data_IF_661973797648
#
_entry.id   IF_661973797648
#
_cell.length_a   1.000
_cell.length_b   1.000
_cell.length_c   1.000
_cell.angle_alpha   90.00
_cell.angle_beta   90.00
_cell.angle_gamma   90.00
#
_symmetry.space_group_name_H-M   'P 1'
#
loop_
_entity.id
_entity.type
_entity.pdbx_description
1 polymer ?
#
# COMPACT_ATOMS: atom_id res chain seq x y z
N UNK A 1 -19.49 -13.94 25.28
CA UNK A 1 -18.81 -12.95 24.09
C UNK A 1 -17.57 -13.07 23.99
N UNK A 2 -17.03 -14.10 23.81
CA UNK A 2 -15.44 -14.25 23.67
C UNK A 2 -15.02 -15.19 22.57
N UNK A 3 -16.05 -16.12 22.34
CA UNK A 3 -16.44 -17.19 21.50
C UNK A 3 -16.45 -16.08 19.97
N UNK A 4 -17.29 -15.60 20.37
CA UNK A 4 -17.72 -15.07 18.92
C UNK A 4 -16.62 -14.26 17.92
N UNK A 5 -15.94 -13.51 18.70
CA UNK A 5 -14.87 -12.33 18.47
C UNK A 5 -13.30 -13.14 18.26
N UNK A 6 -13.48 -14.33 18.42
CA UNK A 6 -12.17 -15.49 18.35
C UNK A 6 -12.34 -16.36 16.94
N UNK A 7 -13.63 -16.46 16.76
CA UNK A 7 -14.23 -17.31 15.45
C UNK A 7 -14.01 -15.91 14.37
N UNK A 8 -14.54 -14.55 14.29
CA UNK A 8 -14.17 -13.56 13.56
C UNK A 8 -12.60 -13.22 13.52
N UNK A 9 -11.75 -13.53 14.39
CA UNK A 9 -10.32 -13.77 13.75
C UNK A 9 -10.10 -14.37 13.10
N UNK A 10 -10.13 -15.89 13.83
CA UNK A 10 -9.58 -17.15 13.06
C UNK A 10 -10.00 -17.09 11.68
N UNK A 11 -11.17 -16.79 11.10
CA UNK A 11 -11.68 -16.51 10.06
C UNK A 11 -10.94 -15.31 8.76
N UNK A 12 -10.89 -14.65 9.23
CA UNK A 12 -10.65 -13.57 8.63
C UNK A 12 -9.10 -13.35 8.13
N UNK A 13 -7.90 -14.50 9.22
CA UNK A 13 -6.84 -15.31 9.15
C UNK A 13 -6.67 -16.22 8.02
N UNK A 14 -7.70 -17.17 8.26
CA UNK A 14 -7.88 -18.00 7.24
C UNK A 14 -7.99 -17.14 5.71
N UNK A 15 -8.73 -16.59 6.00
CA UNK A 15 -8.93 -15.44 3.95
C UNK A 15 -7.76 -15.07 3.89
N UNK A 16 -7.21 -14.19 4.65
CA UNK A 16 -5.60 -13.83 4.64
C UNK A 16 -4.82 -14.44 3.87
N UNK A 17 -4.53 -15.50 4.64
CA UNK A 17 -3.19 -16.74 4.28
C UNK A 17 -3.82 -17.24 2.89
N UNK A 18 -5.03 -17.50 2.89
CA UNK A 18 -5.42 -17.92 1.51
C UNK A 18 -5.31 -17.23 0.30
N UNK A 19 -5.61 -15.74 1.02
CA UNK A 19 -5.05 -14.76 -0.26
C UNK A 19 -3.53 -14.80 -0.57
N UNK A 20 -3.04 -14.77 0.52
CA UNK A 20 -1.30 -14.82 0.47
C UNK A 20 -1.18 -16.18 -0.74
N UNK A 21 -1.66 -17.00 -0.25
CA UNK A 21 -1.19 -18.25 -0.71
C UNK A 21 -1.63 -18.66 -2.45
N UNK A 22 -2.80 -17.84 -3.13
CA UNK A 22 -3.31 -17.53 -4.42
C UNK A 22 -2.59 -16.88 -4.91
N UNK A 23 -1.86 -15.96 -4.22
CA UNK A 23 -0.99 -14.78 -4.76
C UNK A 23 -0.15 -15.77 -5.66
N UNK A 24 0.98 -15.97 -4.40
CA UNK A 24 2.20 -16.68 -4.68
C UNK A 24 2.02 -18.19 -5.96
N UNK A 25 1.22 -18.40 -6.03
CA UNK A 25 0.42 -19.18 -7.42
C UNK A 25 0.03 -18.52 -8.77
N UNK A 26 0.13 -16.96 -8.58
CA UNK A 26 -0.04 -16.22 -9.54
C UNK A 26 -1.83 -16.43 -9.48
N UNK A 27 -2.84 -16.89 -8.93
CA UNK A 27 -4.10 -16.80 -8.99
C UNK A 27 -4.73 -15.66 -8.48
N UNK A 28 -4.52 -14.85 -9.06
CA UNK A 28 -4.93 -13.31 -8.53
C UNK A 28 -6.29 -12.68 -8.48
N UNK A 29 -7.11 -13.35 -9.10
CA UNK A 29 -8.51 -13.03 -9.01
C UNK A 29 -9.27 -13.91 -7.56
N UNK A 30 -8.67 -15.39 -7.32
CA UNK A 30 -9.04 -15.75 -5.94
C UNK A 30 -8.13 -14.79 -5.02
N UNK A 31 -7.19 -15.06 -5.13
CA UNK A 31 -6.06 -13.94 -4.33
C UNK A 31 -7.08 -12.52 -3.67
N UNK A 32 -7.55 -11.86 -4.70
CA UNK A 32 -8.47 -10.47 -4.67
C UNK A 32 -9.27 -11.07 -3.63
N UNK A 33 -10.18 -12.49 -4.31
CA UNK A 33 -11.53 -12.67 -3.38
C UNK A 33 -11.29 -12.86 -1.76
N UNK A 34 -10.03 -13.48 -1.20
CA UNK A 34 -9.81 -13.81 -0.36
C UNK A 34 -9.76 -12.94 0.91
N UNK A 35 -8.78 -11.80 -0.11
CA UNK A 35 -8.38 -10.77 0.81
C UNK A 35 -9.76 -9.91 0.97
N UNK A 36 -10.72 -9.89 -0.07
CA UNK A 36 -11.51 -8.78 0.46
C UNK A 36 -12.40 -9.34 1.40
N UNK A 37 -12.42 -10.62 1.27
CA UNK A 37 -12.97 -11.46 2.57
C UNK A 37 -12.71 -11.13 3.95
N UNK A 38 -11.00 -11.14 3.96
CA UNK A 38 -10.18 -10.99 5.04
C UNK A 38 -10.86 -9.58 5.22
N UNK A 39 -11.12 -8.40 4.78
CA UNK A 39 -10.84 -7.45 5.02
C UNK A 39 -12.21 -6.84 5.53
N UNK A 40 -13.64 -7.66 4.89
CA UNK A 40 -15.33 -7.19 5.43
C UNK A 40 -15.26 -8.12 6.63
N UNK A 41 -13.98 -9.10 6.93
CA UNK A 41 -14.28 -10.32 8.72
C UNK A 41 -13.86 -9.48 9.07
N UNK A 42 -12.33 -8.71 9.08
CA UNK A 42 -11.92 -8.27 10.04
C UNK A 42 -11.53 -6.58 9.45
N UNK A 43 -12.32 -5.99 9.81
CA UNK A 43 -11.98 -3.79 9.04
C UNK A 43 -10.73 -3.40 9.92
N UNK A 44 -10.30 -4.39 10.54
CA UNK A 44 -9.33 -3.68 11.19
C UNK A 44 -7.53 -4.18 10.91
N UNK A 45 -8.37 -5.09 10.10
CA UNK A 45 -6.60 -5.90 9.44
C UNK A 45 -6.15 -4.93 8.60
N UNK A 46 -4.93 -3.92 8.61
CA UNK A 46 -4.16 -3.18 7.62
C UNK A 46 -3.83 -4.16 7.18
N UNK A 47 -2.82 -4.94 7.39
CA UNK A 47 -1.91 -5.65 6.01
C UNK A 47 -2.95 -6.72 5.28
N UNK A 48 -4.31 -7.11 5.52
CA UNK A 48 -5.41 -7.37 4.14
C UNK A 48 -5.83 -6.71 3.20
N UNK A 49 -5.53 -5.02 3.53
CA UNK A 49 -5.62 -4.01 2.98
C UNK A 49 -4.35 -3.77 2.18
N UNK A 50 -2.89 -3.70 2.70
CA UNK A 50 -2.01 -3.31 2.06
C UNK A 50 -2.13 -4.36 0.71
N UNK A 51 -1.97 -5.46 0.91
CA UNK A 51 -2.01 -6.58 0.23
C UNK A 51 -3.03 -6.97 -0.81
N UNK A 52 -4.35 -6.39 -0.25
CA UNK A 52 -4.98 -6.31 -1.34
C UNK A 52 -5.05 -4.83 -2.29
N UNK A 53 -4.60 -3.99 -2.25
CA UNK A 53 -4.25 -2.66 -2.64
C UNK A 53 -2.98 -3.69 -3.69
N UNK A 54 -1.93 -3.90 -3.35
CA UNK A 54 -1.08 -4.29 -4.20
C UNK A 54 -1.27 -5.49 -5.09
N UNK A 55 -2.12 -6.86 -4.87
CA UNK A 55 -2.75 -7.43 -5.52
C UNK A 55 -3.41 -6.61 -7.11
N UNK A 56 -4.61 -5.67 -6.30
CA UNK A 56 -5.38 -4.87 -7.32
C UNK A 56 -4.37 -4.64 -8.38
N UNK A 57 -2.95 -3.83 -7.81
CA UNK A 57 -1.80 -3.50 -8.60
C UNK A 57 -1.88 -4.26 -9.66
N UNK A 58 -0.89 -5.29 -9.19
CA UNK A 58 -0.61 -6.16 -9.85
C UNK A 58 -1.57 -6.30 -10.99
N UNK A 59 -3.03 -6.67 -11.10
CA UNK A 59 -3.53 -6.64 -11.96
C UNK A 59 -4.24 -5.23 -12.61
N UNK A 60 -3.50 -4.61 -12.71
CA UNK A 60 -4.00 -3.26 -13.77
C UNK A 60 -5.14 -2.26 -12.96
N UNK A 61 -5.46 -3.13 -11.81
CA UNK A 61 -6.95 -2.64 -11.15
C UNK A 61 -6.64 -1.50 -9.93
N UNK A 62 -5.80 -0.16 -11.05
CA UNK A 62 -5.26 0.75 -9.99
C UNK A 62 -5.83 1.35 -8.86
N UNK A 63 -6.87 2.16 -9.85
CA UNK A 63 -7.87 2.41 -8.73
C UNK A 63 -8.91 2.30 -8.19
N UNK A 64 -9.02 0.79 -8.19
CA UNK A 64 -9.85 -0.01 -6.94
C UNK A 64 -8.33 -0.45 -5.83
N UNK A 65 -7.40 -0.81 -6.14
CA UNK A 65 -6.54 -0.79 -4.71
C UNK A 65 -6.05 0.72 -4.51
N UNK A 66 -5.91 1.72 -5.00
CA UNK A 66 -6.15 3.16 -3.94
C UNK A 66 -6.99 2.94 -3.41
N UNK A 67 -8.32 3.09 -3.60
CA UNK A 67 -9.76 3.07 -3.01
C UNK A 67 -9.47 2.25 -1.55
N UNK A 68 -9.01 1.04 -1.84
CA UNK A 68 -8.62 0.31 -0.41
C UNK A 68 -7.56 0.99 0.68
N UNK A 69 -6.49 1.37 -0.16
CA UNK A 69 -5.31 1.76 0.54
C UNK A 69 -5.96 3.13 1.59
N UNK A 70 -7.22 4.25 0.81
CA UNK A 70 -7.29 5.31 1.29
C UNK A 70 -8.18 4.67 2.33
N UNK A 71 -9.15 3.69 2.69
CA UNK A 71 -9.80 3.32 3.61
C UNK A 71 -9.12 3.05 4.54
N UNK A 72 -7.56 2.27 4.59
CA UNK A 72 -6.33 2.06 5.15
C UNK A 72 -6.19 3.22 6.31
N UNK A 73 -5.64 4.28 5.41
CA UNK A 73 -5.41 5.39 5.87
C UNK A 73 -6.40 6.01 6.40
N UNK A 74 -7.62 6.19 6.33
CA UNK A 74 -8.40 6.72 7.07
C UNK A 74 -8.78 6.13 8.71
N UNK A 75 -7.85 4.95 9.21
CA UNK A 75 -8.29 3.89 10.01
C UNK A 75 -7.23 5.07 11.08
N UNK A 76 -7.68 5.17 12.07
CA UNK A 76 -7.16 5.83 13.52
C UNK A 76 -5.92 5.47 14.30
N UNK A 77 -6.25 4.10 14.78
CA UNK A 77 -5.21 3.04 15.01
C UNK A 77 -4.78 2.48 14.27
N UNK A 78 -3.67 2.90 13.58
CA UNK A 78 -2.62 2.05 12.59
C UNK A 78 -0.97 2.37 13.45
N UNK A 79 -0.42 1.33 12.86
CA UNK A 79 1.14 1.56 13.47
C UNK A 79 1.74 2.77 12.39
N UNK A 80 2.96 3.08 12.67
CA UNK A 80 3.77 4.09 12.20
C UNK A 80 4.20 3.37 10.83
N UNK A 81 4.29 1.64 11.04
CA UNK A 81 4.92 1.15 10.12
C UNK A 81 4.28 0.99 9.16
N UNK A 82 2.89 0.06 9.33
CA UNK A 82 1.51 0.06 8.52
C UNK A 82 1.05 1.49 7.82
N UNK A 83 1.31 2.29 8.12
CA UNK A 83 0.63 4.09 7.92
C UNK A 83 1.45 4.06 6.54
N UNK A 84 3.08 4.02 6.90
CA UNK A 84 3.79 4.22 5.68
C UNK A 84 3.73 3.07 4.63
N UNK A 85 3.35 1.53 4.86
CA UNK A 85 3.31 0.97 3.75
C UNK A 85 2.25 1.06 3.18
N UNK A 86 1.30 1.64 3.63
CA UNK A 86 -0.22 2.24 2.99
C UNK A 86 0.24 3.47 1.85
N UNK A 87 0.77 4.28 2.84
CA UNK A 87 1.18 5.51 1.94
C UNK A 87 2.19 5.12 0.79
N UNK A 88 2.84 4.37 0.85
CA UNK A 88 3.79 3.89 -0.08
C UNK A 88 3.22 2.80 -1.57
N UNK A 89 2.37 2.03 -0.87
CA UNK A 89 1.43 1.14 -1.96
C UNK A 89 0.50 2.38 -2.59
N UNK A 90 -0.43 3.23 -1.76
CA UNK A 90 -1.19 4.13 -2.95
C UNK A 90 -0.63 5.18 -3.60
N UNK A 91 0.94 5.63 -3.26
CA UNK A 91 1.61 5.93 -4.34
C UNK A 91 1.66 5.22 -5.60
N UNK A 92 2.57 3.91 -5.24
CA UNK A 92 2.38 3.35 -6.80
C UNK A 92 1.42 3.47 -7.39
N UNK A 93 -0.05 3.17 -6.37
CA UNK A 93 -1.38 2.71 -7.43
C UNK A 93 -1.69 4.27 -8.07
N UNK A 94 -0.92 5.23 -7.32
CA UNK A 94 -2.00 6.46 -7.93
C UNK A 94 -0.84 6.78 -9.14
N UNK A 95 0.40 6.71 -8.99
CA UNK A 95 1.47 6.57 -10.07
C UNK A 95 0.94 5.44 -11.27
N UNK A 96 0.75 4.32 -11.28
CA UNK A 96 -0.04 3.81 -11.64
C UNK A 96 -1.10 4.09 -13.11
N UNK A 97 -1.68 5.20 -12.21
CA UNK A 97 -2.98 5.72 -13.07
C UNK A 97 -2.76 7.13 -13.33
N UNK A 98 -1.36 7.55 -13.65
CA UNK A 98 -0.47 8.58 -14.02
C UNK A 98 -0.78 9.84 -13.25
N UNK A 99 -1.39 9.78 -11.81
CA UNK A 99 -1.80 10.66 -10.95
C UNK A 99 -0.50 11.54 -9.92
N UNK A 100 0.76 11.63 -10.66
CA UNK A 100 1.92 11.66 -10.53
C UNK A 100 2.14 12.42 -9.20
N UNK A 101 1.78 13.92 -9.14
CA UNK A 101 1.23 14.69 -7.87
C UNK A 101 0.72 14.22 -7.08
N UNK A 102 -0.58 13.85 -6.89
CA UNK A 102 -1.20 12.71 -5.99
C UNK A 102 0.10 11.31 -5.07
N UNK A 103 0.84 10.50 -5.84
CA UNK A 103 1.61 9.94 -5.60
C UNK A 103 2.55 10.45 -4.91
N UNK A 104 3.13 12.04 -5.60
CA UNK A 104 3.85 12.10 -4.39
C UNK A 104 4.20 12.81 -3.16
N UNK A 105 3.14 13.22 -3.32
CA UNK A 105 1.91 13.87 -1.46
C UNK A 105 1.80 12.88 -1.11
N UNK A 106 2.07 11.26 -1.47
CA UNK A 106 1.83 10.21 -0.61
C UNK A 106 2.76 9.92 -0.37
N UNK A 107 4.10 9.99 -0.77
CA UNK A 107 5.55 9.70 -0.75
C UNK A 107 6.58 10.45 0.25
N UNK A 108 5.59 11.87 0.11
CA UNK A 108 6.48 13.06 1.06
C UNK A 108 5.54 12.52 2.46
N UNK A 109 4.47 12.71 2.87
CA UNK A 109 4.11 11.88 3.86
C UNK A 109 4.52 10.47 4.80
N UNK A 110 4.83 9.78 3.59
CA UNK A 110 5.51 8.36 4.16
C UNK A 110 6.94 8.82 4.89
N UNK A 111 7.91 10.19 4.48
CA UNK A 111 8.75 10.46 4.81
C UNK A 111 9.09 11.10 6.06
N UNK A 112 8.01 11.79 6.43
CA UNK A 112 7.45 12.60 7.53
C UNK A 112 7.39 11.37 8.61
N UNK A 113 7.46 10.27 8.29
CA UNK A 113 6.91 9.16 9.79
C UNK A 113 8.12 8.22 9.74
N UNK A 114 9.45 8.68 8.54
CA UNK A 114 10.61 7.92 8.60
C UNK A 114 11.57 9.14 8.01
N UNK A 115 12.29 9.65 8.19
CA UNK A 115 13.18 10.53 7.46
C UNK A 115 14.66 10.05 6.67
N UNK A 116 14.23 9.06 7.14
CA UNK A 116 15.95 7.74 6.68
C UNK A 116 15.68 6.74 5.71
N UNK A 117 14.99 7.21 4.68
CA UNK A 117 14.84 5.61 3.80
C UNK A 117 14.87 6.18 2.35
N UNK A 118 16.47 6.11 2.12
CA UNK A 118 16.94 5.95 0.76
C UNK A 118 15.88 5.55 -0.55
N UNK A 119 15.35 4.48 -0.07
CA UNK A 119 14.41 3.56 -1.45
C UNK A 119 12.88 4.52 -1.40
N UNK A 120 12.69 5.42 -0.39
CA UNK A 120 11.42 5.84 -0.37
C UNK A 120 12.05 7.74 -1.24
N UNK A 121 13.11 7.82 -1.01
CA UNK A 121 13.99 8.89 -1.62
C UNK A 121 13.91 8.99 -3.34
N UNK A 122 14.21 7.83 -3.76
CA UNK A 122 14.09 6.90 -4.85
C UNK A 122 12.86 7.05 -5.50
N UNK A 123 11.64 6.57 -4.55
CA UNK A 123 10.53 6.31 -5.45
C UNK A 123 9.42 7.97 -5.89
N UNK A 124 10.13 8.75 -4.57
CA UNK A 124 9.95 10.74 -4.80
C UNK A 124 10.44 10.62 -6.05
N UNK A 125 11.75 10.75 -6.28
CA UNK A 125 12.36 10.76 -7.62
C UNK A 125 12.24 10.08 -8.96
N UNK A 126 11.88 9.44 -8.97
CA UNK A 126 10.79 8.47 -10.45
C UNK A 126 9.66 9.03 -10.28
N UNK A 127 8.68 9.26 -9.59
CA UNK A 127 7.77 9.73 -10.11
C UNK A 127 7.50 11.26 -10.22
N UNK A 128 8.33 11.89 -9.65
CA UNK A 128 8.50 13.56 -10.11
C UNK A 128 9.17 13.52 -11.50
N UNK A 129 10.21 12.28 -12.11
CA UNK A 129 10.39 12.70 -13.34
C UNK A 129 9.46 11.71 -13.92
N UNK A 130 8.73 11.09 -13.91
CA UNK A 130 7.51 10.71 -14.26
C UNK A 130 6.31 11.65 -15.00
N UNK A 131 6.25 12.34 -14.37
CA UNK A 131 5.53 13.79 -13.62
C UNK A 131 6.11 14.77 -14.71
N UNK A 132 6.89 14.97 -15.18
CA UNK A 132 7.43 16.00 -16.23
C UNK A 132 8.82 16.95 -15.09
N UNK A 133 8.64 16.65 -13.69
CA UNK A 133 9.44 17.51 -12.27
C UNK A 133 11.06 17.15 -12.39
N UNK A 134 11.83 17.43 -13.84
CA UNK A 134 12.98 16.39 -13.77
C UNK A 134 14.16 17.47 -12.57
N UNK A 135 13.95 18.92 -12.40
CA UNK A 135 14.93 19.58 -11.57
C UNK A 135 14.67 18.74 -10.29
N UNK A 136 13.09 18.55 -10.03
CA UNK A 136 13.24 17.80 -8.63
C UNK A 136 13.64 16.67 -8.43
N UNK A 137 12.96 15.75 -9.74
CA UNK A 137 13.29 14.35 -9.17
C UNK A 137 14.92 14.46 -8.94
N UNK A 138 15.85 14.95 -10.17
CA UNK A 138 17.27 14.45 -9.60
C UNK A 138 17.55 15.29 -8.02
N UNK A 139 17.12 16.37 -7.43
CA UNK A 139 17.54 16.24 -5.92
C UNK A 139 16.88 15.77 -5.19
N UNK A 140 16.13 15.02 -5.24
CA UNK A 140 15.46 13.80 -4.51
C UNK A 140 16.66 12.23 -4.39
N UNK A 141 16.90 12.02 -5.82
CA UNK A 141 18.03 11.22 -5.89
C UNK A 141 19.52 11.58 -5.55
N UNK A 142 19.92 12.89 -5.50
CA UNK A 142 21.33 13.55 -4.97
C UNK A 142 20.68 13.21 -3.12
N UNK A 143 19.84 13.85 -2.86
CA UNK A 143 19.45 12.86 -1.18
C UNK A 143 19.32 11.67 -1.22
N UNK A 144 19.24 10.94 -1.88
CA UNK A 144 18.71 9.42 -1.24
C UNK A 144 20.55 9.00 -1.18
N UNK A 145 21.21 8.97 -2.27
CA UNK A 145 22.37 9.00 -1.90
C UNK A 145 23.72 9.71 -1.27
N UNK A 146 22.94 10.77 -0.90
CA UNK A 146 23.53 10.58 0.48
C UNK A 146 23.07 10.37 1.66
N UNK A 147 22.45 9.26 1.83
CA UNK A 147 21.74 8.55 3.02
C UNK A 147 22.15 7.21 2.62
N UNK A 148 23.01 6.74 2.14
CA UNK A 148 23.17 5.16 1.25
C UNK A 148 24.69 5.12 1.97
#
# INVERSE_FOLDING_TARGET
>A
MSSNTNEITVRARQYYHQGLAFEERGQFSEAIEALQAAVRTAPENIEARIDLGRVLLKRGRAEDGLRVLDQGLARENVSTVNRRTLLESAARCSAAVGRYRESRQYLERALELAEDQPEVLNQVAAVCCKGGQFEEGFDYFLKAASKS
#
